data_IF_277661955781
#
_entry.id   IF_277661955781
#
_cell.length_a   1.000
_cell.length_b   1.000
_cell.length_c   1.000
_cell.angle_alpha   90.00
_cell.angle_beta   90.00
_cell.angle_gamma   90.00
#
_symmetry.space_group_name_H-M   'P 1'
#
loop_
_entity.id
_entity.type
_entity.pdbx_description
1 polymer ?
#
# COMPACT_ATOMS: atom_id res chain seq x y z
N UNK A 1 12.92 1.78 -15.36
CA UNK A 1 12.35 0.52 -15.83
C UNK A 1 11.06 0.24 -15.13
N UNK A 2 10.00 0.35 -15.06
CA UNK A 2 8.43 0.57 -14.32
C UNK A 2 7.90 -0.69 -14.51
N UNK A 3 7.89 -1.50 -13.13
CA UNK A 3 7.31 -2.78 -13.30
C UNK A 3 5.66 -2.62 -13.23
N UNK A 4 5.04 -2.76 -14.50
CA UNK A 4 4.06 -2.77 -14.96
C UNK A 4 3.22 -3.80 -14.10
N UNK A 5 3.69 -4.87 -13.95
CA UNK A 5 3.24 -6.19 -13.29
C UNK A 5 4.77 -6.54 -12.35
N UNK A 6 4.44 -6.75 -11.44
CA UNK A 6 5.11 -7.94 -10.26
C UNK A 6 4.98 -9.24 -10.30
N UNK A 7 6.46 -9.82 -10.54
CA UNK A 7 6.20 -11.09 -11.00
C UNK A 7 5.17 -12.27 -10.22
N UNK A 8 4.89 -13.16 -11.40
CA UNK A 8 3.44 -13.63 -10.26
C UNK A 8 3.81 -14.45 -9.27
N UNK A 9 5.34 -14.88 -8.74
CA UNK A 9 6.49 -15.52 -8.18
C UNK A 9 6.29 -15.25 -6.70
N UNK A 10 5.86 -13.78 -6.34
CA UNK A 10 4.99 -13.03 -5.46
C UNK A 10 4.41 -13.41 -4.31
N UNK A 11 3.58 -14.04 -4.98
CA UNK A 11 2.31 -14.75 -4.48
C UNK A 11 2.99 -15.82 -4.12
N UNK A 12 4.29 -16.25 -3.82
CA UNK A 12 4.88 -17.82 -3.46
C UNK A 12 5.69 -17.18 -1.81
N UNK A 13 5.64 -15.87 -2.10
CA UNK A 13 6.38 -15.64 -0.53
C UNK A 13 5.66 -14.90 0.16
N UNK A 14 5.14 -16.48 0.86
CA UNK A 14 3.87 -16.16 2.07
C UNK A 14 4.07 -15.92 3.10
N UNK A 15 6.19 -16.32 3.35
CA UNK A 15 6.62 -15.70 4.99
C UNK A 15 7.12 -14.06 5.22
N UNK A 16 6.80 -13.56 3.42
CA UNK A 16 7.44 -12.14 3.50
C UNK A 16 6.33 -11.20 4.37
N UNK A 17 7.15 -10.46 5.70
CA UNK A 17 6.26 -9.27 6.49
C UNK A 17 6.70 -7.98 6.00
N UNK A 18 8.23 -7.67 5.00
CA UNK A 18 8.63 -6.52 5.06
C UNK A 18 8.52 -6.44 3.22
N UNK A 19 7.94 -5.38 2.48
CA UNK A 19 8.22 -4.99 1.29
C UNK A 19 8.28 -4.37 0.64
N UNK A 20 9.51 -3.20 0.28
CA UNK A 20 10.23 -2.17 0.02
C UNK A 20 9.72 -1.65 -1.16
N UNK A 21 8.66 -0.86 -1.56
CA UNK A 21 8.49 -0.84 -3.30
C UNK A 21 8.68 0.65 -3.42
N UNK A 22 8.91 1.65 -2.59
CA UNK A 22 9.36 2.45 -2.64
C UNK A 22 9.91 2.97 -4.34
N UNK A 23 10.06 4.16 -4.78
CA UNK A 23 10.49 5.45 -6.06
C UNK A 23 10.58 4.28 -6.84
N UNK A 24 9.15 3.37 -7.30
CA UNK A 24 8.86 2.39 -8.57
C UNK A 24 7.58 3.52 -9.13
N UNK A 25 7.61 3.25 -10.42
CA UNK A 25 6.42 4.41 -11.22
C UNK A 25 4.95 3.75 -11.69
N UNK A 26 4.95 2.89 -10.39
CA UNK A 26 3.52 2.23 -10.63
C UNK A 26 2.09 2.98 -10.94
N UNK A 27 1.39 3.26 -11.84
CA UNK A 27 0.36 3.88 -11.99
C UNK A 27 -1.02 2.82 -11.01
N UNK A 28 -0.93 1.80 -11.28
CA UNK A 28 -1.54 1.03 -10.17
C UNK A 28 -0.58 -0.03 -9.60
N UNK A 29 -1.27 -0.14 -7.83
CA UNK A 29 -0.40 -1.20 -7.40
C UNK A 29 -0.96 -2.57 -8.00
N UNK A 30 -0.24 -3.50 -8.44
CA UNK A 30 -0.63 -5.05 -8.94
C UNK A 30 -1.42 -5.50 -7.58
N UNK A 31 -2.76 -5.97 -7.57
CA UNK A 31 -3.52 -7.15 -7.11
C UNK A 31 -2.52 -8.46 -6.42
N UNK A 32 -1.32 -8.97 -7.15
CA UNK A 32 -0.68 -10.45 -6.67
C UNK A 32 0.20 -9.68 -5.25
N UNK A 33 0.28 -8.51 -5.30
CA UNK A 33 0.72 -7.90 -3.72
C UNK A 33 -0.65 -8.42 -2.65
N UNK A 34 -1.65 -8.69 -3.00
CA UNK A 34 -2.70 -9.15 -1.62
C UNK A 34 -2.69 -10.36 -1.49
N UNK A 35 -1.89 -11.38 -2.29
CA UNK A 35 -1.49 -12.25 -1.56
C UNK A 35 -0.57 -12.62 -0.83
N UNK A 36 0.42 -11.38 -0.76
CA UNK A 36 1.17 -11.51 1.01
C UNK A 36 1.11 -11.24 2.45
N UNK A 37 -0.35 -12.82 2.64
CA UNK A 37 -1.42 -12.66 3.78
C UNK A 37 -0.50 -12.13 5.20
N UNK A 38 1.13 -12.57 5.36
CA UNK A 38 1.82 -11.98 6.31
C UNK A 38 2.60 -10.65 6.18
N UNK A 39 2.18 -9.91 5.47
CA UNK A 39 3.19 -8.62 4.98
C UNK A 39 2.60 -7.75 6.41
N UNK A 40 3.12 -7.43 6.97
CA UNK A 40 2.96 -6.61 7.91
C UNK A 40 3.90 -4.79 7.95
N UNK A 41 4.54 -4.42 6.74
CA UNK A 41 5.07 -3.84 6.49
C UNK A 41 5.05 -3.56 5.15
N UNK A 42 4.50 -2.16 4.09
CA UNK A 42 4.81 -2.21 2.94
C UNK A 42 5.15 -0.50 2.88
N UNK A 43 6.16 -0.54 2.04
CA UNK A 43 6.36 0.62 2.00
C UNK A 43 6.28 0.98 0.28
N UNK A 44 5.29 2.49 -0.22
CA UNK A 44 5.40 2.77 -1.58
C UNK A 44 5.77 4.17 -1.45
N UNK A 45 6.90 4.62 -0.85
CA UNK A 45 6.76 6.29 -0.86
C UNK A 45 7.42 6.63 -1.92
N UNK A 46 7.22 7.82 -2.13
CA UNK A 46 7.72 8.40 -3.41
C UNK A 46 7.57 7.61 -5.22
N UNK A 47 6.12 6.75 -5.05
CA UNK A 47 5.63 6.34 -5.91
C UNK A 47 5.22 7.54 -6.38
N UNK A 48 5.49 8.36 -7.14
CA UNK A 48 4.90 9.65 -7.57
C UNK A 48 3.86 9.37 -8.90
N UNK A 49 4.24 8.50 -9.36
CA UNK A 49 2.51 7.88 -10.16
C UNK A 49 1.52 7.50 -10.12
N UNK A 50 1.51 6.92 -8.76
CA UNK A 50 0.48 5.76 -8.40
C UNK A 50 -0.83 6.67 -8.00
N UNK A 51 -1.56 6.21 -8.56
CA UNK A 51 -3.25 6.43 -8.78
C UNK A 51 -4.20 5.88 -7.84
N UNK A 52 -3.54 4.39 -7.75
CA UNK A 52 -4.82 3.61 -6.88
C UNK A 52 -4.27 2.51 -6.55
N UNK A 53 -4.26 1.72 -5.11
CA UNK A 53 -3.84 0.54 -4.59
C UNK A 53 -5.20 -0.04 -5.22
N UNK A 54 -5.04 -1.64 -5.01
CA UNK A 54 -5.24 -2.78 -5.41
C UNK A 54 -6.81 -2.96 -4.21
N UNK A 55 -8.03 -3.06 -3.67
CA UNK A 55 -8.88 -2.78 -2.98
C UNK A 55 -8.27 -4.20 -2.36
N UNK A 56 -8.11 -5.31 -2.48
CA UNK A 56 -7.86 -6.65 -1.29
C UNK A 56 -6.51 -6.19 -0.69
N UNK A 57 -5.91 -5.11 -0.74
CA UNK A 57 -5.12 -5.01 0.58
C UNK A 57 -5.74 -4.84 2.03
N UNK A 58 -7.49 -4.40 1.78
CA UNK A 58 -8.15 -4.19 2.87
C UNK A 58 -8.51 -5.52 3.70
N UNK A 59 -7.99 -6.68 3.21
CA UNK A 59 -7.93 -8.41 3.60
C UNK A 59 -6.78 -8.49 3.98
N UNK A 60 -5.88 -7.44 3.89
CA UNK A 60 -4.30 -8.03 5.00
C UNK A 60 -4.39 -7.40 6.21
N UNK A 61 -4.95 -8.91 6.91
CA UNK A 61 -5.19 -7.85 8.48
C UNK A 61 -3.92 -7.80 8.89
N UNK A 62 -2.95 -8.59 8.96
CA UNK A 62 -1.22 -8.48 9.23
C UNK A 62 -0.51 -7.45 8.65
N UNK A 63 -1.36 -6.57 8.15
CA UNK A 63 -0.46 -5.52 7.48
C UNK A 63 -0.74 -4.27 8.18
N UNK A 64 0.09 -3.98 9.38
CA UNK A 64 0.10 -2.83 10.72
C UNK A 64 0.80 -1.53 10.32
N UNK A 65 1.97 -1.51 8.95
CA UNK A 65 2.48 0.01 8.23
C UNK A 65 2.60 0.07 7.06
N UNK A 66 1.87 1.02 6.67
CA UNK A 66 1.89 1.55 5.09
C UNK A 66 2.74 2.80 4.68
N UNK A 67 3.48 3.18 4.47
CA UNK A 67 3.95 4.66 3.95
C UNK A 67 3.53 4.34 2.46
N UNK A 68 2.86 5.88 2.37
CA UNK A 68 2.32 6.10 0.86
C UNK A 68 3.05 7.88 0.94
N UNK A 69 4.03 8.11 1.58
CA UNK A 69 4.77 9.41 1.00
C UNK A 69 4.94 9.64 -0.23
N UNK A 70 4.76 11.13 -0.98
CA UNK A 70 5.77 11.54 -1.89
C UNK A 70 4.34 10.65 -2.92
N UNK A 71 3.43 10.26 -2.64
CA UNK A 71 2.21 9.73 -3.52
C UNK A 71 1.71 10.60 -4.30
N UNK A 72 1.99 11.39 -4.73
CA UNK A 72 0.85 13.12 -5.32
C UNK A 72 -0.10 12.55 -5.98
N UNK A 73 0.14 11.35 -7.02
CA UNK A 73 -1.47 11.10 -7.78
C UNK A 73 -2.23 10.63 -7.02
N UNK A 74 -2.15 10.27 -5.64
CA UNK A 74 -3.13 9.07 -5.25
C UNK A 74 -4.41 9.92 -5.39
N UNK A 75 -5.25 9.24 -5.27
CA UNK A 75 -6.50 9.57 -5.10
C UNK A 75 -7.16 9.22 -4.10
N UNK A 76 -7.49 7.34 -4.00
CA UNK A 76 -8.10 6.72 -2.82
C UNK A 76 -7.45 5.46 -2.23
N UNK A 77 -7.65 5.58 -1.00
CA UNK A 77 -7.53 4.28 -0.35
C UNK A 77 -8.46 3.13 -0.38
N UNK A 78 -8.37 2.18 -0.06
CA UNK A 78 -9.07 0.77 0.05
C UNK A 78 -10.15 1.50 1.49
N UNK A 79 -11.14 1.17 1.35
CA UNK A 79 -12.09 1.40 2.26
C UNK A 79 -12.32 1.41 3.73
N UNK A 80 -11.43 0.16 4.34
CA UNK A 80 -11.51 -0.09 5.08
C UNK A 80 -9.97 -0.63 5.36
N UNK A 81 -9.42 0.25 6.88
CA UNK A 81 -8.12 -0.38 6.59
C UNK A 81 -7.76 -0.65 8.12
N UNK A 82 -8.65 -1.44 8.43
CA UNK A 82 -8.19 -1.58 10.16
C UNK A 82 -7.80 -2.15 11.15
N UNK A 83 -6.54 -2.98 10.49
CA UNK A 83 -5.43 -2.86 11.20
C UNK A 83 -4.10 -2.41 11.28
N UNK A 84 -4.28 -0.98 10.41
CA UNK A 84 -3.10 0.00 11.01
C UNK A 84 -2.52 0.10 12.02
N UNK A 85 -1.39 0.57 12.04
CA UNK A 85 -1.44 1.22 13.45
C UNK A 85 -0.03 2.34 13.19
N UNK A 86 0.43 2.31 12.11
CA UNK A 86 0.58 3.70 11.15
C UNK A 86 0.42 3.69 9.83
N UNK A 87 0.19 4.68 9.50
CA UNK A 87 -0.30 5.61 8.07
C UNK A 87 0.43 6.37 7.62
N UNK A 88 1.84 6.97 7.01
CA UNK A 88 2.32 7.74 6.16
C UNK A 88 1.41 8.35 4.95
N UNK A 89 0.88 9.89 5.12
CA UNK A 89 0.23 10.14 3.97
C UNK A 89 0.93 11.59 3.32
N UNK A 90 2.49 12.27 3.70
CA UNK A 90 2.90 13.19 3.62
C UNK A 90 2.46 13.51 2.39
N UNK A 91 2.31 14.71 1.80
CA UNK A 91 2.55 14.69 0.04
C UNK A 91 1.86 14.05 -0.78
N UNK A 92 0.72 13.25 -0.42
CA UNK A 92 -0.59 12.75 -0.83
C UNK A 92 -1.32 13.75 -1.19
N UNK A 93 -1.01 14.64 -2.27
CA UNK A 93 -1.89 15.98 -2.17
C UNK A 93 -3.29 16.01 -3.07
N UNK A 94 -3.59 14.61 -3.87
CA UNK A 94 -4.66 14.62 -4.51
C UNK A 94 -5.57 13.44 -3.78
N UNK A 95 -5.13 13.26 -2.29
CA UNK A 95 -6.23 12.16 -2.00
C UNK A 95 -7.31 12.58 -1.29
N UNK A 96 -8.46 11.93 -1.22
CA UNK A 96 -9.86 12.96 -1.06
C UNK A 96 -10.31 12.60 0.06
N UNK A 97 -10.01 11.75 0.57
CA UNK A 97 -10.67 10.57 1.60
C UNK A 97 -9.79 9.61 2.33
N UNK A 98 -9.98 9.91 3.66
CA UNK A 98 -9.31 8.76 4.42
C UNK A 98 -9.88 7.39 4.79
N UNK A 99 -9.31 6.07 4.90
CA UNK A 99 -10.35 4.86 4.80
C UNK A 99 -10.79 4.78 6.38
N UNK A 100 -11.76 4.27 6.11
CA UNK A 100 -12.17 3.75 7.75
C UNK A 100 -11.68 2.72 8.55
N UNK A 101 -11.99 2.63 9.32
CA UNK A 101 -11.10 2.02 10.38
C UNK A 101 -9.82 1.98 11.21
N UNK A 102 -9.13 3.66 11.26
CA UNK A 102 -7.94 4.30 11.07
C UNK A 102 -7.92 4.30 12.71
N UNK A 103 -8.63 3.92 13.67
CA UNK A 103 -8.55 4.35 15.10
C UNK A 103 -7.72 3.63 16.04
N UNK A 104 -6.89 2.54 15.61
CA UNK A 104 -5.32 1.84 15.77
C UNK A 104 -4.33 2.65 15.58
N UNK A 105 -4.08 4.14 14.68
CA UNK A 105 -3.21 4.90 14.80
C UNK A 105 -2.66 5.51 15.39
N UNK A 106 -1.11 5.24 15.79
CA UNK A 106 -0.40 5.81 17.22
C UNK A 106 -0.11 7.15 16.76
N UNK A 107 -0.24 8.46 17.01
CA UNK A 107 0.57 9.40 17.03
C UNK A 107 1.85 9.44 17.08
#
# INVERSE_FOLDING_TARGET
LGLNEMPRIISKLITLRYLDLSRNNFRKLPDSVTQLVNLTYLNLSYCTELQELPSGLSKLQNLLQLNLSDCSKLQKLPTDMTSLLSLTLSYCVRLQELPRGLSKLQN
#
